data_IF_717729230143
#
_entry.id   IF_717729230143
#
_cell.length_a   1.000
_cell.length_b   1.000
_cell.length_c   1.000
_cell.angle_alpha   90.00
_cell.angle_beta   90.00
_cell.angle_gamma   90.00
#
_symmetry.space_group_name_H-M   'P 1'
#
loop_
_entity.id
_entity.type
_entity.pdbx_description
1 polymer ?
#
# COMPACT_ATOMS: atom_id res chain seq x y z
N UNK A 1 7.45 -13.50 -20.38
CA UNK A 1 6.24 -13.71 -19.25
C UNK A 1 5.40 -12.56 -19.25
N UNK A 2 4.22 -12.66 -20.03
CA UNK A 2 3.60 -11.67 -19.00
C UNK A 2 3.48 -11.85 -17.77
N UNK A 3 4.08 -10.93 -16.93
CA UNK A 3 3.26 -10.93 -15.19
C UNK A 3 2.14 -10.47 -15.08
N UNK A 4 1.66 -11.04 -14.95
CA UNK A 4 0.22 -10.50 -14.17
C UNK A 4 0.23 -9.56 -13.22
N UNK A 5 -0.35 -8.18 -13.77
CA UNK A 5 0.67 -6.89 -12.98
C UNK A 5 -0.58 -6.89 -11.76
N UNK A 6 -1.27 -7.46 -11.53
CA UNK A 6 -2.46 -7.98 -10.41
C UNK A 6 -1.52 -8.97 -9.07
N UNK A 7 -0.94 -9.68 -9.85
CA UNK A 7 -0.06 -10.84 -8.85
C UNK A 7 0.53 -9.87 -8.40
N UNK A 8 1.50 -9.13 -8.91
CA UNK A 8 2.79 -7.85 -8.65
C UNK A 8 2.03 -6.93 -7.44
N UNK A 9 1.51 -6.46 -8.04
CA UNK A 9 0.88 -5.24 -6.94
C UNK A 9 0.35 -6.06 -5.76
N UNK A 10 -0.67 -7.16 -5.86
CA UNK A 10 -1.16 -8.12 -4.81
C UNK A 10 0.26 -8.10 -3.50
N UNK A 11 1.42 -8.80 -4.08
CA UNK A 11 2.92 -9.55 -3.53
C UNK A 11 3.42 -7.80 -2.66
N UNK A 12 3.07 -6.90 -3.35
CA UNK A 12 3.57 -5.28 -3.33
C UNK A 12 2.35 -4.90 -1.97
N UNK A 13 1.17 -4.43 -1.98
CA UNK A 13 0.38 -4.83 -1.12
C UNK A 13 0.44 -5.79 0.27
N UNK A 14 1.20 -7.10 -0.09
CA UNK A 14 0.99 -8.08 1.14
C UNK A 14 2.45 -7.18 2.03
N UNK A 15 3.43 -6.86 1.33
CA UNK A 15 4.41 -6.43 2.12
C UNK A 15 4.42 -5.74 2.98
N UNK A 16 3.55 -4.40 2.70
CA UNK A 16 3.03 -3.41 3.04
C UNK A 16 2.30 -3.49 4.12
N UNK A 17 1.22 -4.82 4.17
CA UNK A 17 0.69 -5.20 5.51
C UNK A 17 1.65 -5.60 6.25
N UNK A 18 2.59 -6.35 6.27
CA UNK A 18 3.42 -6.76 6.93
C UNK A 18 4.28 -5.49 7.43
N UNK A 19 4.41 -5.02 6.82
CA UNK A 19 5.18 -3.44 7.54
C UNK A 19 4.67 -2.67 8.67
N UNK A 20 3.28 -2.52 7.98
CA UNK A 20 2.28 -1.77 8.76
C UNK A 20 1.99 -2.90 10.29
N UNK A 21 1.98 -3.95 10.29
CA UNK A 21 1.46 -5.05 11.34
C UNK A 21 3.29 -5.17 12.39
N UNK A 22 4.36 -4.60 11.79
CA UNK A 22 6.11 -4.52 12.96
C UNK A 22 5.79 -3.21 13.07
N UNK A 23 5.17 -2.23 12.48
CA UNK A 23 5.31 -0.71 13.04
C UNK A 23 4.11 -0.25 14.05
N UNK A 24 2.89 -1.22 13.71
CA UNK A 24 1.83 -1.06 14.76
C UNK A 24 2.65 -2.17 16.29
N UNK A 25 3.78 -2.99 16.37
CA UNK A 25 4.28 -2.98 17.54
C UNK A 25 5.04 -2.11 18.29
N UNK A 26 5.76 -1.11 17.37
CA UNK A 26 6.62 -0.04 17.97
C UNK A 26 6.08 0.78 18.26
N UNK A 27 5.23 1.30 17.64
CA UNK A 27 4.22 2.96 17.50
C UNK A 27 3.71 2.66 19.10
N UNK A 28 3.71 4.16 19.48
CA UNK A 28 3.03 4.34 20.03
C UNK A 28 1.28 4.41 20.20
N UNK A 29 0.16 3.94 21.00
CA UNK A 29 -1.13 3.73 21.20
C UNK A 29 -1.50 5.06 20.01
N UNK A 30 -1.62 6.19 20.36
CA UNK A 30 -2.05 7.31 19.16
C UNK A 30 -1.90 6.91 17.77
N UNK A 31 -0.93 5.71 17.69
CA UNK A 31 -0.34 5.89 16.24
C UNK A 31 -1.11 4.14 15.51
N UNK A 32 -1.35 3.62 16.46
CA UNK A 32 -1.47 2.21 16.39
C UNK A 32 -3.28 2.24 15.84
N UNK A 33 -3.87 3.22 16.39
CA UNK A 33 -5.47 2.94 15.95
C UNK A 33 -5.52 3.67 14.40
N UNK A 34 -4.62 4.81 13.98
CA UNK A 34 -4.20 5.03 13.10
C UNK A 34 -3.94 4.16 11.89
N UNK A 35 -2.74 3.22 12.27
CA UNK A 35 -1.98 1.94 11.18
C UNK A 35 -3.23 0.52 11.49
N UNK A 36 -4.28 0.42 12.23
CA UNK A 36 -4.82 -0.42 12.20
C UNK A 36 -6.07 0.36 10.48
N UNK A 37 -6.57 1.54 10.86
CA UNK A 37 -7.21 2.14 10.29
C UNK A 37 -6.73 1.84 8.58
N UNK A 38 -5.54 1.92 8.64
CA UNK A 38 -4.66 2.22 7.24
C UNK A 38 -4.57 1.21 6.83
N UNK A 39 -4.35 -0.11 7.58
CA UNK A 39 -4.15 -1.62 7.02
C UNK A 39 -5.76 -2.04 6.60
N UNK A 40 -6.47 -1.72 7.38
CA UNK A 40 -8.12 -2.07 6.65
C UNK A 40 -8.04 -1.72 5.30
N UNK A 41 -7.98 -0.14 4.84
CA UNK A 41 -7.84 0.80 3.87
C UNK A 41 -7.09 -0.69 3.12
N UNK A 42 -5.71 -0.44 3.00
CA UNK A 42 -4.56 -1.63 2.11
C UNK A 42 -5.71 -3.41 2.13
N UNK A 43 -6.26 -3.40 2.89
CA UNK A 43 -6.71 -4.69 2.75
C UNK A 43 -8.08 -4.50 1.74
N UNK A 44 -8.76 -3.61 1.62
CA UNK A 44 -9.56 -3.73 0.89
C UNK A 44 -9.23 -3.28 -0.46
N UNK A 45 -7.76 -2.81 -1.07
CA UNK A 45 -7.32 -2.95 -2.26
C UNK A 45 -6.90 -3.87 -2.57
N UNK A 46 -6.74 -4.59 -2.12
CA UNK A 46 -6.17 -6.02 -1.78
C UNK A 46 -7.23 -7.05 -2.40
N UNK A 47 -8.12 -6.64 -1.71
CA UNK A 47 -9.85 -7.45 -2.16
C UNK A 47 -10.18 -6.42 -3.72
N UNK A 48 -10.33 -5.60 -3.70
CA UNK A 48 -10.65 -4.62 -5.32
C UNK A 48 -9.97 -5.69 -6.33
N UNK A 49 -8.56 -5.86 -5.80
CA UNK A 49 -7.39 -6.05 -6.69
C UNK A 49 -7.57 -8.00 -7.53
N UNK A 50 -7.69 -8.37 -6.02
CA UNK A 50 -7.99 -9.97 -6.32
C UNK A 50 -9.68 -9.89 -7.48
N UNK A 51 -10.52 -9.57 -6.49
CA UNK A 51 -11.90 -9.40 -7.50
C UNK A 51 -11.45 -8.75 -8.81
N UNK A 52 -10.65 -7.99 -9.25
CA UNK A 52 -10.55 -7.37 -10.67
C UNK A 52 -11.37 -6.19 -10.74
N UNK A 53 -11.79 -5.67 -9.71
CA UNK A 53 -12.75 -4.03 -9.87
C UNK A 53 -12.10 -3.48 -9.29
N UNK A 54 -10.28 -3.47 -9.05
CA UNK A 54 -9.93 -2.46 -9.06
C UNK A 54 -9.58 -1.46 -10.10
N UNK A 55 -9.97 0.01 -10.34
CA UNK A 55 -9.42 0.76 -11.46
C UNK A 55 -8.28 0.73 -11.97
N UNK A 56 -8.13 0.88 -13.17
CA UNK A 56 -6.96 1.42 -13.34
C UNK A 56 -5.94 2.51 -12.94
N UNK A 57 -4.79 2.76 -12.56
CA UNK A 57 -4.09 3.75 -11.76
C UNK A 57 -4.46 5.07 -12.92
N UNK A 58 -4.63 4.76 -14.41
CA UNK A 58 -4.50 6.20 -15.16
C UNK A 58 -3.23 7.36 -14.79
N UNK A 59 -2.07 6.60 -14.85
CA UNK A 59 -0.94 7.20 -14.14
C UNK A 59 -1.36 8.04 -12.35
N UNK A 60 -2.19 7.67 -12.32
CA UNK A 60 -2.41 8.71 -10.92
C UNK A 60 -2.31 7.29 -9.83
N UNK A 61 -1.82 7.82 -8.98
CA UNK A 61 -1.14 7.00 -7.55
C UNK A 61 -2.90 6.29 -6.26
N UNK A 62 -2.53 5.61 -5.84
CA UNK A 62 -3.10 4.67 -5.13
C UNK A 62 -3.81 5.59 -3.23
N UNK A 63 -2.60 6.47 -3.17
CA UNK A 63 -2.23 7.20 -1.93
C UNK A 63 -2.00 6.83 -0.72
N UNK A 64 -0.77 5.35 -0.78
CA UNK A 64 -0.55 4.75 0.50
C UNK A 64 0.98 5.23 0.81
N UNK A 65 1.36 5.90 0.32
CA UNK A 65 2.69 6.77 0.06
C UNK A 65 2.30 8.24 1.18
N UNK A 66 1.37 9.17 0.53
CA UNK A 66 0.40 10.08 1.54
C UNK A 66 0.11 9.89 2.55
N UNK A 67 -0.72 8.71 2.63
CA UNK A 67 -0.96 7.80 3.90
C UNK A 67 0.18 8.10 5.12
N UNK A 68 1.32 7.77 4.45
CA UNK A 68 2.27 7.63 5.58
C UNK A 68 2.96 8.56 5.71
N UNK A 69 2.92 10.03 4.71
CA UNK A 69 3.61 10.96 4.69
C UNK A 69 2.56 11.83 5.50
N UNK A 70 1.60 11.94 5.38
CA UNK A 70 0.74 12.66 6.42
C UNK A 70 0.82 12.26 8.23
N UNK A 71 1.81 11.74 8.37
CA UNK A 71 1.68 11.29 10.20
C UNK A 71 3.19 11.30 9.97
N UNK A 72 4.01 12.18 10.55
CA UNK A 72 5.79 13.05 10.72
C UNK A 72 6.60 11.93 11.65
N UNK A 73 5.58 11.01 12.10
CA UNK A 73 6.88 10.02 12.52
C UNK A 73 6.58 8.85 12.40
N UNK A 74 5.62 8.11 10.88
CA UNK A 74 5.64 6.75 10.38
C UNK A 74 6.68 7.14 9.24
N UNK A 75 6.99 8.10 8.46
CA UNK A 75 7.74 8.38 7.97
C UNK A 75 9.26 8.10 8.31
N UNK A 76 9.25 7.99 9.73
CA UNK A 76 11.00 7.33 9.98
C UNK A 76 11.34 5.96 10.15
N UNK A 77 10.22 5.18 9.98
CA UNK A 77 10.21 3.82 9.82
C UNK A 77 10.32 3.54 7.98
N UNK A 78 11.58 3.75 7.75
CA UNK A 78 11.68 3.15 6.63
C UNK A 78 11.29 2.15 5.60
N UNK A 79 11.13 1.35 6.20
CA UNK A 79 10.57 0.09 5.94
C UNK A 79 9.21 0.13 5.43
N UNK A 80 8.30 0.80 6.16
CA UNK A 80 6.97 0.96 6.31
C UNK A 80 7.02 2.10 5.34
N UNK A 81 7.19 3.13 4.73
CA UNK A 81 7.39 3.85 4.20
C UNK A 81 7.87 3.77 2.60
N UNK A 82 9.31 2.94 2.17
CA UNK A 82 9.41 2.59 1.46
C UNK A 82 8.60 1.48 0.23
N UNK A 83 8.04 0.55 1.39
CA UNK A 83 6.36 -0.31 0.94
C UNK A 83 5.43 0.56 0.63
N UNK A 84 5.14 1.47 1.05
CA UNK A 84 3.92 2.47 0.44
C UNK A 84 4.34 3.36 -0.94
N UNK A 85 5.99 3.39 -0.59
CA UNK A 85 5.92 4.32 -1.93
C UNK A 85 6.29 3.29 -3.03
N UNK A 86 6.35 2.02 -2.82
CA UNK A 86 6.73 0.77 -3.58
C UNK A 86 4.93 0.87 -4.37
N UNK A 87 3.86 0.04 -3.71
CA UNK A 87 2.82 0.05 -3.87
C UNK A 87 2.83 1.26 -5.05
N UNK A 88 2.68 2.60 -4.45
CA UNK A 88 2.13 3.69 -5.37
C UNK A 88 2.69 3.62 -5.98
N UNK A 89 4.05 3.68 -6.76
CA UNK A 89 4.54 3.79 -7.77
C UNK A 89 4.30 2.80 -8.63
N UNK A 90 4.28 1.43 -8.08
CA UNK A 90 4.27 0.37 -9.22
C UNK A 90 2.56 0.68 -9.52
N UNK A 91 1.75 1.18 -8.85
CA UNK A 91 0.30 1.20 -9.39
C UNK A 91 0.37 2.09 -10.16
N UNK A 92 1.31 3.24 -10.49
CA UNK A 92 0.87 4.24 -11.03
C UNK A 92 1.51 4.48 -12.36
N UNK A 93 2.93 3.55 -12.68
CA UNK A 93 3.22 2.85 -13.51
C UNK A 93 3.23 2.09 -14.33
N UNK A 94 3.29 0.59 -13.52
CA UNK A 94 2.62 -0.33 -14.64
C UNK A 94 1.36 -1.06 -14.30
N UNK A 95 0.45 -0.32 -13.35
CA UNK A 95 -1.45 -0.45 -13.54
C UNK A 95 -2.19 0.50 -14.48
N UNK A 96 -1.26 1.31 -15.06
CA UNK A 96 -2.06 2.31 -16.27
C UNK A 96 -3.07 1.81 -16.99
N UNK A 97 -2.65 0.78 -17.14
CA UNK A 97 -4.32 -0.62 -17.95
C UNK A 97 -3.65 -2.02 -17.51
N UNK A 98 -4.60 -2.43 -16.76
CA UNK A 98 -4.63 -4.39 -16.67
C UNK A 98 -4.63 -5.04 -18.36
N UNK A 99 -4.50 -4.67 -18.99
CA UNK A 99 -3.87 -5.19 -20.09
C UNK A 99 -2.40 -5.85 -20.26
#
# INVERSE_FOLDING_TARGET
>A
MNLDKRKILLKKMKKLIEEIDKAILIVGDDKKEYLYRFKSVVNQLIKKTKDGTLPPSNGGLIGTMRAISEYDRLTSISELYDAAVDVDLFYSKECCKWK
#
